data_IF_386951626221
#
_entry.id   IF_386951626221
#
_cell.length_a   1.000
_cell.length_b   1.000
_cell.length_c   1.000
_cell.angle_alpha   90.00
_cell.angle_beta   90.00
_cell.angle_gamma   90.00
#
_symmetry.space_group_name_H-M   'P 1'
#
loop_
_entity.id
_entity.type
_entity.pdbx_description
1 polymer ?
#
# COMPACT_ATOMS: atom_id res chain seq x y z
N UNK A 1 -80.20 32.21 -30.33
CA UNK A 1 -79.24 30.88 -30.44
C UNK A 1 -78.40 30.75 -30.84
N UNK A 2 -77.39 30.32 -31.15
CA UNK A 2 -75.90 30.04 -31.84
C UNK A 2 -75.00 30.24 -31.97
N UNK A 3 -73.62 29.74 -31.35
CA UNK A 3 -72.16 29.59 -31.93
C UNK A 3 -71.26 30.10 -30.97
N UNK A 4 -71.13 29.64 -29.85
CA UNK A 4 -69.89 29.66 -28.71
C UNK A 4 -69.12 27.99 -28.60
N UNK A 5 -69.25 27.00 -29.61
CA UNK A 5 -68.11 26.12 -29.61
C UNK A 5 -67.45 25.48 -30.38
N UNK A 6 -65.96 26.85 -31.13
CA UNK A 6 -65.29 25.94 -31.58
C UNK A 6 -63.66 26.71 -30.73
N UNK A 7 -63.21 27.09 -30.05
CA UNK A 7 -62.26 27.36 -29.07
C UNK A 7 -61.56 26.87 -28.18
N UNK A 8 -62.69 24.87 -28.08
CA UNK A 8 -62.20 24.72 -26.78
C UNK A 8 -61.25 23.20 -27.86
N UNK A 9 -61.75 22.76 -28.82
CA UNK A 9 -60.49 21.56 -29.19
C UNK A 9 -59.27 21.54 -29.36
N UNK A 10 -58.67 23.21 -29.24
CA UNK A 10 -57.24 23.30 -29.94
C UNK A 10 -56.70 22.83 -28.38
N UNK A 11 -56.83 22.82 -27.25
CA UNK A 11 -56.18 22.46 -26.38
C UNK A 11 -56.13 21.26 -25.79
N UNK A 12 -56.79 20.36 -26.62
CA UNK A 12 -56.72 19.08 -26.22
C UNK A 12 -55.74 18.23 -27.12
N UNK A 13 -55.39 18.64 -28.33
CA UNK A 13 -54.48 18.46 -28.84
C UNK A 13 -52.72 18.34 -28.72
N UNK A 14 -52.74 19.65 -27.63
CA UNK A 14 -51.66 20.13 -26.99
C UNK A 14 -51.32 19.54 -25.65
N UNK A 15 -52.23 19.10 -25.20
CA UNK A 15 -52.20 18.06 -24.29
C UNK A 15 -51.28 17.01 -24.62
N UNK A 16 -51.95 16.37 -25.41
CA UNK A 16 -51.99 14.73 -25.64
C UNK A 16 -50.28 14.96 -26.43
N UNK A 17 -49.58 15.74 -27.06
CA UNK A 17 -48.10 15.80 -27.47
C UNK A 17 -47.24 16.12 -26.97
N UNK A 18 -47.76 16.69 -25.52
CA UNK A 18 -47.06 16.43 -24.24
C UNK A 18 -46.71 15.53 -23.32
N UNK A 19 -47.97 14.63 -23.43
CA UNK A 19 -47.81 13.52 -22.25
C UNK A 19 -46.64 12.34 -23.22
N UNK A 20 -47.01 12.20 -24.70
CA UNK A 20 -45.94 11.49 -25.46
C UNK A 20 -44.83 11.88 -25.62
N UNK A 21 -43.87 13.24 -25.44
CA UNK A 21 -42.46 13.14 -25.18
C UNK A 21 -42.13 12.99 -23.59
N UNK A 22 -43.20 12.62 -23.03
CA UNK A 22 -42.36 12.96 -21.30
C UNK A 22 -42.07 11.10 -21.29
N UNK A 23 -43.10 10.31 -21.82
CA UNK A 23 -42.43 8.88 -22.12
C UNK A 23 -41.27 8.64 -22.94
N UNK A 24 -40.80 9.32 -23.76
CA UNK A 24 -39.76 8.99 -24.26
C UNK A 24 -38.04 9.70 -23.61
N UNK A 25 -38.24 10.39 -22.55
CA UNK A 25 -36.99 10.76 -21.22
C UNK A 25 -36.72 9.18 -20.65
N UNK A 26 -37.58 8.71 -20.51
CA UNK A 26 -37.43 7.61 -19.62
C UNK A 26 -36.70 5.90 -20.47
N UNK A 27 -37.04 6.19 -21.91
CA UNK A 27 -36.79 5.00 -22.31
C UNK A 27 -35.16 4.84 -22.66
N UNK A 28 -34.58 6.24 -22.87
CA UNK A 28 -32.77 6.30 -22.98
C UNK A 28 -32.33 6.25 -21.77
N UNK A 29 -32.63 6.16 -20.69
CA UNK A 29 -32.15 6.06 -19.32
C UNK A 29 -31.49 3.93 -19.06
N UNK A 30 -32.25 3.61 -20.09
CA UNK A 30 -32.35 1.99 -19.72
C UNK A 30 -30.91 1.36 -20.79
N UNK A 31 -30.20 2.60 -21.69
CA UNK A 31 -28.95 1.95 -22.03
C UNK A 31 -27.47 2.54 -20.95
N UNK A 32 -28.20 2.08 -19.65
CA UNK A 32 -27.36 2.24 -18.89
C UNK A 32 -26.43 0.91 -18.88
N UNK A 33 -25.13 0.45 -19.71
CA UNK A 33 -24.48 -1.07 -19.29
C UNK A 33 -25.15 -1.35 -18.33
N UNK A 34 -25.20 -2.72 -18.58
CA UNK A 34 -25.65 -3.55 -17.26
C UNK A 34 -24.29 -3.84 -17.16
N UNK A 35 -23.36 -2.93 -16.68
CA UNK A 35 -22.70 -4.01 -15.35
C UNK A 35 -23.58 -3.70 -14.35
N UNK A 36 -23.67 -4.97 -14.38
CA UNK A 36 -24.70 -5.92 -13.16
C UNK A 36 -24.12 -5.30 -12.23
N UNK A 37 -24.76 -4.09 -11.23
CA UNK A 37 -24.31 -4.21 -9.89
C UNK A 37 -25.43 -5.47 -9.28
N UNK A 38 -24.95 -6.54 -9.57
CA UNK A 38 -25.01 -7.60 -8.56
C UNK A 38 -25.64 -7.02 -7.52
N UNK A 39 -27.02 -6.81 -6.70
CA UNK A 39 -27.41 -6.74 -5.47
C UNK A 39 -27.76 -8.05 -4.78
N UNK A 40 -26.63 -9.44 -5.64
CA UNK A 40 -27.43 -10.75 -5.09
C UNK A 40 -25.96 -10.87 -4.32
N UNK A 41 -27.30 -11.72 -3.27
CA UNK A 41 -26.60 -12.78 -2.29
C UNK A 41 -25.16 -12.30 -1.99
N UNK A 42 -24.51 -11.87 -0.84
CA UNK A 42 -23.71 -11.96 0.02
C UNK A 42 -22.38 -12.46 0.10
N UNK A 43 -22.00 -12.70 -1.35
CA UNK A 43 -20.17 -12.53 -1.52
C UNK A 43 -19.84 -11.31 -0.47
N UNK A 44 -18.97 -12.02 0.08
CA UNK A 44 -18.29 -10.83 0.77
C UNK A 44 -17.10 -10.08 0.43
N UNK A 45 -17.53 -8.66 -0.38
CA UNK A 45 -16.79 -7.76 -0.94
C UNK A 45 -15.80 -7.29 -0.38
N UNK A 46 -14.94 -7.39 -0.33
CA UNK A 46 -13.63 -7.44 0.06
C UNK A 46 -13.23 -6.29 0.36
N UNK A 47 -13.35 -5.39 1.34
CA UNK A 47 -12.69 -4.38 1.68
C UNK A 47 -11.90 -4.12 2.39
N UNK A 48 -11.09 -2.83 2.14
CA UNK A 48 -10.20 -2.74 3.19
C UNK A 48 -10.56 -1.61 4.04
N UNK A 49 -9.85 -1.24 5.21
CA UNK A 49 -9.83 -0.04 6.02
C UNK A 49 -9.08 0.58 5.68
N UNK A 50 -9.08 1.46 5.75
CA UNK A 50 -8.04 2.91 5.68
C UNK A 50 -7.75 3.26 7.12
N UNK A 51 -6.24 3.90 7.41
CA UNK A 51 -5.95 4.30 8.77
C UNK A 51 -4.55 5.25 8.13
N UNK A 52 -5.00 6.32 8.67
CA UNK A 52 -3.72 7.99 8.07
C UNK A 52 -3.66 7.85 9.34
N UNK A 53 -2.30 8.63 9.59
CA UNK A 53 -1.04 8.79 10.11
C UNK A 53 -1.46 9.91 10.56
N UNK A 54 -1.92 10.58 12.43
CA UNK A 54 -2.78 11.53 12.61
C UNK A 54 -4.03 12.29 12.50
N UNK A 55 -4.31 11.06 11.84
CA UNK A 55 -5.86 11.47 11.17
C UNK A 55 -5.70 12.12 9.95
N UNK A 56 -5.02 12.51 9.03
CA UNK A 56 -4.62 13.69 8.31
C UNK A 56 -5.72 13.25 7.21
N UNK A 57 -5.97 13.90 5.98
CA UNK A 57 -6.78 13.63 4.85
C UNK A 57 -6.12 12.84 4.08
N UNK A 58 -6.12 12.11 3.56
CA UNK A 58 -5.33 11.41 1.79
C UNK A 58 -6.76 11.29 0.71
N UNK A 59 -6.01 11.26 0.00
CA UNK A 59 -7.19 11.39 -1.77
C UNK A 59 -7.17 10.07 -2.06
N UNK A 60 -8.32 9.66 -2.41
CA UNK A 60 -8.83 8.22 -2.70
C UNK A 60 -9.94 8.25 -3.72
N UNK A 61 -9.58 8.11 -5.17
CA UNK A 61 -10.63 8.45 -6.34
C UNK A 61 -10.63 10.15 -6.47
N UNK A 62 -9.69 10.24 -6.05
CA UNK A 62 -10.29 12.21 -5.80
C UNK A 62 -10.66 13.19 -4.94
N UNK A 63 -11.46 12.05 -3.87
CA UNK A 63 -11.88 12.33 -3.09
C UNK A 63 -11.22 12.37 -1.36
N UNK A 64 -11.43 13.09 -0.69
CA UNK A 64 -10.80 13.29 0.21
C UNK A 64 -11.25 11.91 1.40
N UNK A 65 -10.34 11.16 1.84
CA UNK A 65 -10.79 10.53 2.74
C UNK A 65 -9.76 10.08 4.19
N UNK A 66 -10.16 9.38 5.09
CA UNK A 66 -9.69 9.86 6.61
C UNK A 66 -9.43 8.17 7.27
N UNK A 67 -9.13 8.64 8.29
CA UNK A 67 -8.91 7.06 9.34
C UNK A 67 -10.24 6.53 9.03
N UNK A 68 -10.63 4.94 9.08
CA UNK A 68 -12.15 4.95 8.99
C UNK A 68 -12.77 4.27 8.14
N UNK A 69 -12.36 5.02 6.66
CA UNK A 69 -13.14 4.74 5.42
C UNK A 69 -12.82 3.80 4.84
N UNK A 70 -13.67 2.88 4.03
CA UNK A 70 -13.74 1.61 3.28
C UNK A 70 -13.21 2.25 2.08
N UNK A 71 -11.97 0.85 1.90
CA UNK A 71 -11.78 1.29 0.39
C UNK A 71 -12.30 -0.24 -0.45
N UNK A 72 -12.23 0.13 -1.32
CA UNK A 72 -12.79 -0.62 -2.77
C UNK A 72 -11.17 -1.18 -3.46
N UNK A 73 -11.53 -2.49 -3.96
CA UNK A 73 -10.52 -3.34 -5.02
C UNK A 73 -10.61 -2.18 -6.37
N UNK A 74 -9.29 -1.91 -6.60
CA UNK A 74 -9.72 -0.97 -7.93
C UNK A 74 -9.24 0.57 -7.15
N UNK A 75 -9.01 1.02 -5.89
CA UNK A 75 -9.16 2.37 -5.50
C UNK A 75 -7.66 3.22 -5.94
N UNK A 76 -7.88 4.39 -6.58
CA UNK A 76 -6.24 4.95 -6.69
C UNK A 76 -6.26 6.02 -5.59
N UNK A 77 -5.14 5.51 -4.84
CA UNK A 77 -4.42 5.99 -3.48
C UNK A 77 -3.46 7.19 -3.57
N UNK A 78 -3.62 8.55 -2.90
CA UNK A 78 -3.08 9.69 -3.28
C UNK A 78 -2.58 10.10 -1.83
N UNK A 79 -1.08 9.87 -1.33
CA UNK A 79 -0.81 10.33 0.21
C UNK A 79 -0.09 12.00 -0.25
N UNK A 80 -0.26 12.69 0.17
CA UNK A 80 0.07 13.97 0.52
C UNK A 80 1.77 14.23 1.09
N UNK A 81 2.24 14.99 1.16
CA UNK A 81 3.52 15.22 1.63
C UNK A 81 3.50 15.14 3.19
N UNK A 82 4.49 14.31 4.36
CA UNK A 82 4.27 14.64 5.79
C UNK A 82 2.94 13.54 5.80
N UNK A 83 2.32 12.87 5.40
CA UNK A 83 0.85 11.63 5.58
C UNK A 83 1.23 10.64 5.42
N UNK A 84 1.55 9.56 5.86
CA UNK A 84 1.32 8.22 5.41
C UNK A 84 -0.31 7.71 6.11
N UNK A 85 -0.11 6.55 5.94
CA UNK A 85 -1.19 5.70 5.76
C UNK A 85 -1.66 4.13 5.27
N UNK A 86 -1.62 3.23 6.21
CA UNK A 86 -1.93 1.89 6.31
C UNK A 86 -3.60 1.57 5.88
N UNK A 87 -2.89 0.63 4.80
CA UNK A 87 -4.73 0.05 4.50
C UNK A 87 -4.52 -1.55 4.95
N UNK A 88 -5.63 -1.86 5.58
CA UNK A 88 -5.87 -3.26 6.29
C UNK A 88 -7.07 -3.66 5.56
N UNK A 89 -6.39 -5.07 4.83
CA UNK A 89 -7.03 -5.75 3.95
C UNK A 89 -7.79 -6.97 4.59
N UNK A 90 -7.93 -7.33 5.71
CA UNK A 90 -8.07 -8.27 6.39
C UNK A 90 -7.93 -9.81 6.25
N UNK A 91 -8.13 -10.22 5.88
CA UNK A 91 -7.08 -11.85 5.19
C UNK A 91 -6.05 -11.56 4.25
N UNK A 92 -6.16 -10.71 3.62
CA UNK A 92 -5.36 -10.74 3.05
C UNK A 92 -4.22 -9.69 3.48
N UNK A 93 -4.08 -9.49 4.32
CA UNK A 93 -2.41 -8.84 5.13
C UNK A 93 -3.09 -7.05 4.88
N UNK A 94 -1.78 -6.79 4.85
CA UNK A 94 -1.77 -4.81 4.88
C UNK A 94 -1.12 -4.26 3.78
N UNK A 95 -1.01 -3.11 3.52
CA UNK A 95 -0.37 -2.07 2.29
C UNK A 95 0.11 -0.99 3.48
N UNK A 96 1.07 -0.41 3.72
CA UNK A 96 1.73 0.20 4.19
C UNK A 96 2.25 1.69 3.28
N UNK A 97 1.96 2.64 3.14
CA UNK A 97 2.06 3.94 1.89
C UNK A 97 2.79 4.59 2.81
N UNK A 98 3.49 5.23 2.20
CA UNK A 98 4.77 6.35 2.74
C UNK A 98 4.18 7.65 2.26
N UNK A 99 4.38 8.77 3.10
CA UNK A 99 4.36 9.99 2.21
C UNK A 99 4.72 10.14 1.13
N UNK A 100 3.89 11.12 0.14
CA UNK A 100 4.17 11.53 -1.51
C UNK A 100 4.24 10.38 -2.02
N UNK A 101 2.88 9.33 -1.70
CA UNK A 101 3.15 8.36 -2.52
C UNK A 101 1.59 8.19 -3.44
N UNK A 102 1.92 7.94 -4.56
CA UNK A 102 0.50 7.59 -5.81
C UNK A 102 0.82 6.38 -6.21
N UNK A 103 -0.49 5.29 -6.13
CA UNK A 103 -0.94 4.21 -6.69
C UNK A 103 -2.11 3.56 -6.64
N UNK A 104 -2.42 2.63 -7.41
CA UNK A 104 -3.78 2.11 -7.61
C UNK A 104 -3.40 0.66 -7.15
N UNK A 105 -4.61 0.41 -5.97
CA UNK A 105 -4.77 -0.87 -5.37
C UNK A 105 -5.77 -1.43 -5.85
N UNK A 106 -5.58 -3.03 -6.31
CA UNK A 106 -6.40 -4.19 -6.92
C UNK A 106 -6.06 -4.96 -6.08
N UNK A 107 -7.51 -5.58 -5.38
CA UNK A 107 -6.57 -7.04 -4.43
C UNK A 107 -8.69 -7.86 -4.67
N UNK A 108 -8.35 -8.83 -4.79
CA UNK A 108 -9.15 -9.98 -4.68
C UNK A 108 -8.68 -11.17 -3.72
N UNK A 109 -9.82 -12.43 -3.80
CA UNK A 109 -9.77 -13.18 -2.52
C UNK A 109 -8.69 -13.65 -2.04
N UNK A 110 -7.54 -13.80 -2.90
CA UNK A 110 -5.86 -14.55 -2.77
C UNK A 110 -5.12 -13.63 -3.19
N UNK A 111 -5.33 -12.20 -4.16
CA UNK A 111 -4.71 -11.55 -4.87
C UNK A 111 -4.61 -10.07 -4.29
N UNK A 112 -3.06 -9.78 -4.08
CA UNK A 112 -3.54 -8.29 -4.02
C UNK A 112 -1.84 -7.47 -5.28
N UNK A 113 -2.35 -6.65 -6.11
CA UNK A 113 -1.92 -6.05 -7.12
C UNK A 113 -1.46 -4.36 -6.45
N UNK A 114 -0.48 -3.90 -6.66
CA UNK A 114 -0.44 -2.53 -6.71
C UNK A 114 0.49 -2.17 -7.34
N UNK A 115 -0.26 -0.95 -8.07
CA UNK A 115 0.67 -0.11 -9.47
C UNK A 115 0.96 1.14 -9.23
N UNK A 116 2.03 0.82 -8.37
CA UNK A 116 3.01 1.90 -7.67
C UNK A 116 3.19 3.09 -8.85
N UNK A 117 3.04 4.41 -8.84
CA UNK A 117 3.55 5.41 -9.98
C UNK A 117 4.36 6.38 -9.26
N UNK A 118 4.62 6.23 -8.11
CA UNK A 118 5.41 7.11 -7.33
C UNK A 118 5.88 7.21 -5.63
N UNK A 119 6.62 7.04 -5.02
CA UNK A 119 6.77 7.15 -3.95
C UNK A 119 7.13 5.52 -3.26
N UNK A 120 6.83 5.39 -1.84
CA UNK A 120 7.49 4.37 -1.13
C UNK A 120 6.52 3.38 -0.42
N UNK A 121 6.09 2.09 -0.30
CA UNK A 121 5.45 1.14 0.27
C UNK A 121 5.76 0.00 0.59
N UNK A 122 5.32 -0.59 1.45
CA UNK A 122 5.71 -2.54 2.23
C UNK A 122 4.17 -2.72 2.11
N UNK A 123 4.06 -3.96 1.52
CA UNK A 123 2.98 -4.69 1.19
C UNK A 123 3.29 -6.04 2.34
N UNK A 124 2.29 -6.20 2.88
CA UNK A 124 2.76 -6.87 3.70
C UNK A 124 1.45 -7.99 3.11
N UNK A 125 1.75 -9.23 2.97
CA UNK A 125 0.75 -10.08 2.59
C UNK A 125 0.69 -11.72 3.74
N UNK A 126 -0.37 -11.92 3.80
CA UNK A 126 -0.74 -12.97 4.74
C UNK A 126 -0.13 -14.37 3.64
N UNK A 127 -0.37 -15.39 4.79
CA UNK A 127 -0.47 -16.37 4.18
C UNK A 127 -0.98 -17.07 2.90
N UNK A 128 -0.66 -17.50 1.90
CA UNK A 128 -1.39 -18.30 0.99
C UNK A 128 -2.03 -16.83 0.00
N UNK A 129 -1.38 -15.78 0.20
CA UNK A 129 -1.86 -14.67 -0.65
C UNK A 129 -0.60 -14.48 -1.78
N UNK A 130 -0.91 -13.80 -3.17
CA UNK A 130 -0.01 -13.52 -3.84
C UNK A 130 -0.43 -12.07 -4.25
N UNK A 131 0.90 -11.44 -3.70
CA UNK A 131 0.83 -10.02 -3.92
C UNK A 131 2.20 -9.35 -4.71
N UNK A 132 1.49 -8.79 -5.66
CA UNK A 132 2.44 -8.37 -6.86
C UNK A 132 2.58 -6.84 -6.46
N UNK A 133 3.67 -6.07 -7.37
CA UNK A 133 3.53 -4.55 -7.23
C UNK A 133 4.09 -4.34 -8.55
N UNK A 134 3.70 -3.62 -9.72
CA UNK A 134 3.78 -3.23 -10.87
C UNK A 134 4.50 -1.63 -10.34
N UNK A 135 5.76 -1.28 -11.34
CA UNK A 135 5.86 0.05 -11.47
C UNK A 135 5.87 0.45 -12.66
N UNK A 136 5.96 1.80 -12.93
CA UNK A 136 6.31 2.10 -14.69
C UNK A 136 7.68 2.32 -15.17
N UNK A 137 8.46 1.73 -14.24
CA UNK A 137 9.83 1.02 -14.97
C UNK A 137 10.06 -0.28 -15.46
N UNK A 138 8.76 -0.80 -15.49
CA UNK A 138 8.68 -2.37 -15.74
C UNK A 138 9.49 -3.45 -14.58
N UNK A 139 9.60 -2.73 -13.86
CA UNK A 139 10.02 -4.00 -12.34
C UNK A 139 8.63 -4.34 -11.45
N UNK A 140 8.22 -5.75 -11.80
CA UNK A 140 7.22 -6.65 -11.52
C UNK A 140 8.36 -7.51 -10.40
N UNK A 141 8.04 -7.30 -9.09
CA UNK A 141 8.30 -7.81 -7.64
C UNK A 141 6.54 -8.76 -7.56
N UNK A 142 7.05 -10.43 -7.18
CA UNK A 142 5.59 -11.31 -6.92
C UNK A 142 6.13 -11.69 -5.33
N UNK A 143 5.61 -11.87 -4.54
CA UNK A 143 6.02 -12.67 -4.02
C UNK A 143 4.64 -13.79 -3.93
N UNK A 144 5.97 -14.71 -3.98
CA UNK A 144 5.38 -16.70 -3.92
C UNK A 144 4.55 -16.71 -2.77
N UNK A 145 3.11 -16.74 -3.03
CA UNK A 145 2.09 -17.29 -1.95
C UNK A 145 3.03 -18.46 -1.48
N UNK A 146 3.05 -18.49 -0.30
CA UNK A 146 3.79 -19.46 0.42
C UNK A 146 3.27 -19.68 1.46
N UNK A 147 2.59 -21.30 1.99
CA UNK A 147 1.45 -21.30 3.05
C UNK A 147 2.37 -20.87 4.37
N UNK A 148 3.54 -21.03 3.92
CA UNK A 148 4.01 -21.09 5.97
C UNK A 148 4.16 -19.83 5.95
N UNK A 149 4.46 -18.68 5.79
CA UNK A 149 4.90 -17.60 6.13
C UNK A 149 4.25 -16.30 5.49
N UNK A 150 3.50 -15.18 6.25
CA UNK A 150 3.83 -13.59 5.74
C UNK A 150 4.81 -13.34 4.93
N UNK A 151 4.31 -13.05 3.86
CA UNK A 151 5.81 -11.59 3.14
C UNK A 151 5.35 -10.66 2.69
N UNK A 152 6.59 -10.04 3.23
CA UNK A 152 6.52 -8.26 3.08
C UNK A 152 7.52 -8.22 2.22
N UNK A 153 7.11 -7.49 0.79
CA UNK A 153 7.94 -6.68 0.15
C UNK A 153 7.97 -5.32 0.38
N UNK A 154 9.18 -4.76 0.13
CA UNK A 154 9.20 -3.22 0.58
C UNK A 154 10.21 -2.44 -0.76
N UNK A 155 9.31 -1.57 -1.60
CA UNK A 155 9.51 -0.92 -2.54
C UNK A 155 9.70 1.19 -2.46
N UNK A 156 10.56 1.42 -2.83
CA UNK A 156 10.81 2.66 -3.10
C UNK A 156 11.40 3.08 -4.54
N UNK A 157 10.24 4.19 -5.11
CA UNK A 157 10.56 4.79 -6.43
C UNK A 157 11.15 6.41 -5.79
N UNK A 158 12.41 6.50 -5.50
CA UNK A 158 12.65 7.75 -5.26
C UNK A 158 13.46 8.55 -6.77
N UNK A 159 12.80 9.43 -6.99
CA UNK A 159 13.49 9.67 -8.26
C UNK A 159 13.47 9.28 -9.02
N UNK A 160 14.15 9.98 -10.66
CA UNK A 160 14.81 9.22 -12.02
C UNK A 160 15.62 8.26 -12.38
N UNK A 161 15.61 7.28 -10.92
CA UNK A 161 16.44 6.00 -10.86
C UNK A 161 15.53 4.76 -10.53
N UNK A 162 16.51 3.59 -10.88
CA UNK A 162 15.55 2.30 -10.90
C UNK A 162 14.91 1.87 -9.30
N UNK A 163 13.84 1.35 -8.87
CA UNK A 163 13.48 0.85 -8.10
C UNK A 163 14.51 0.51 -6.81
N UNK A 164 14.59 0.74 -5.75
CA UNK A 164 15.05 0.12 -4.58
C UNK A 164 14.22 -0.99 -4.11
N UNK A 165 14.76 -2.67 -3.86
CA UNK A 165 13.65 -3.75 -3.91
C UNK A 165 14.20 -3.99 -2.23
N UNK A 166 14.09 -4.11 -1.30
CA UNK A 166 14.31 -4.53 0.20
C UNK A 166 15.52 -4.03 0.98
N UNK A 167 15.65 -2.97 0.70
CA UNK A 167 16.68 -2.34 1.41
C UNK A 167 16.17 -1.28 2.48
N UNK A 168 14.96 -1.61 2.87
CA UNK A 168 14.57 -0.45 4.13
C UNK A 168 13.65 0.99 3.61
N UNK A 169 12.57 0.39 2.83
CA UNK A 169 11.64 1.54 2.93
C UNK A 169 11.23 1.56 4.25
N UNK A 170 10.89 0.73 5.01
CA UNK A 170 10.74 0.99 6.82
C UNK A 170 11.27 2.74 7.52
N UNK A 171 12.24 3.03 6.52
CA UNK A 171 12.85 4.28 6.91
C UNK A 171 12.32 5.70 6.50
N UNK A 172 11.49 5.35 4.94
CA UNK A 172 11.01 6.43 4.30
C UNK A 172 9.49 6.37 4.71
N UNK A 173 8.90 5.03 4.90
CA UNK A 173 7.62 5.17 5.31
C UNK A 173 7.04 5.69 7.04
N UNK A 174 8.35 6.09 7.88
CA UNK A 174 8.50 6.51 9.02
C UNK A 174 7.45 5.05 9.92
N UNK A 175 7.54 3.76 9.17
CA UNK A 175 6.96 2.75 10.30
C UNK A 175 7.65 2.41 10.99
N UNK A 176 7.96 2.51 12.30
CA UNK A 176 9.04 2.45 13.59
C UNK A 176 9.07 1.01 13.71
N UNK A 177 10.20 0.63 12.60
CA UNK A 177 10.62 -0.72 12.81
C UNK A 177 12.33 -0.10 13.35
N UNK A 178 12.45 -0.26 13.94
CA UNK A 178 14.09 -0.51 15.16
C UNK A 178 15.18 -0.80 14.23
N UNK A 179 15.89 -0.36 13.96
CA UNK A 179 17.80 0.11 13.70
C UNK A 179 18.02 -1.45 13.74
N UNK A 180 18.24 -2.06 12.61
CA UNK A 180 18.92 -2.74 11.77
C UNK A 180 20.03 -2.04 11.55
N UNK A 181 21.38 -2.39 11.57
CA UNK A 181 22.07 -1.42 10.51
C UNK A 181 22.24 -2.09 9.47
N UNK A 182 22.33 -0.65 8.36
CA UNK A 182 23.45 -0.90 6.60
C UNK A 182 24.05 0.38 6.55
N UNK A 183 25.06 0.42 7.09
CA UNK A 183 26.28 0.79 6.35
C UNK A 183 25.54 1.50 4.85
N UNK A 184 26.72 3.20 5.50
CA UNK A 184 26.72 4.57 5.02
C UNK A 184 27.27 3.55 3.54
N UNK A 185 26.18 3.85 2.69
CA UNK A 185 26.72 4.12 1.22
C UNK A 185 27.41 5.07 0.89
N UNK A 186 29.00 5.43 1.16
CA UNK A 186 29.38 6.34 1.14
C UNK A 186 29.42 6.89 -0.67
N UNK A 187 29.15 8.29 -1.19
CA UNK A 187 29.12 8.59 -2.44
C UNK A 187 30.71 8.50 -2.69
N UNK A 188 31.29 8.09 -3.85
CA UNK A 188 32.59 8.42 -4.58
C UNK A 188 33.00 9.70 -4.45
N UNK A 189 33.08 10.15 -4.09
CA UNK A 189 34.10 11.59 -4.74
C UNK A 189 34.71 12.23 -3.54
N UNK A 190 36.10 12.58 -3.57
CA UNK A 190 37.04 12.99 -2.21
C UNK A 190 37.93 12.40 -2.02
N UNK A 191 39.23 11.99 -1.89
CA UNK A 191 40.29 11.80 -1.69
C UNK A 191 40.31 12.65 0.29
N UNK A 192 40.81 11.73 0.58
CA UNK A 192 41.46 12.05 2.27
C UNK A 192 41.53 11.28 3.26
N UNK A 193 42.52 10.31 3.56
CA UNK A 193 43.25 10.61 4.99
C UNK A 193 42.03 10.28 5.93
N UNK A 194 42.42 9.58 6.95
CA UNK A 194 43.33 8.70 7.81
C UNK A 194 43.28 7.24 8.14
N UNK A 195 43.38 6.81 8.01
CA UNK A 195 44.91 5.70 9.36
C UNK A 195 44.73 4.61 9.61
N UNK A 196 46.00 4.33 10.30
CA UNK A 196 45.54 2.52 10.70
C UNK A 196 45.64 1.56 9.55
N UNK A 197 46.16 1.08 9.19
CA UNK A 197 47.71 0.66 9.25
C UNK A 197 48.25 -0.89 8.57
N UNK A 198 48.04 -1.06 7.82
CA UNK A 198 48.94 -2.51 7.85
C UNK A 198 48.66 -3.91 8.59
N UNK A 199 49.44 -5.31 7.77
CA UNK A 199 50.16 -5.61 6.53
C UNK A 199 49.88 -6.41 5.68
N UNK A 200 50.02 -6.26 4.55
CA UNK A 200 49.61 -6.87 3.51
C UNK A 200 49.88 -8.56 3.28
N UNK A 201 49.40 -8.89 2.09
CA UNK A 201 49.78 -11.00 2.01
C UNK A 201 49.12 -10.63 0.15
N UNK A 202 49.78 -11.58 -0.07
CA UNK A 202 50.49 -11.43 -1.72
C UNK A 202 49.29 -12.77 -1.66
N UNK A 203 48.19 -12.77 -3.16
CA UNK A 203 48.57 -14.03 -3.98
C UNK A 203 47.88 -14.87 -3.40
N UNK A 204 46.79 -15.67 -4.17
CA UNK A 204 46.74 -17.34 -4.67
C UNK A 204 46.04 -17.55 -5.43
N UNK A 205 45.91 -18.11 -6.74
CA UNK A 205 44.73 -18.61 -7.32
C UNK A 205 44.52 -20.09 -7.36
N UNK A 206 43.58 -20.08 -7.14
CA UNK A 206 43.05 -21.49 -7.03
C UNK A 206 42.87 -22.89 -5.99
N UNK A 207 41.82 -23.48 -5.98
CA UNK A 207 41.35 -25.11 -5.16
C UNK A 207 40.11 -24.83 -3.95
N UNK A 208 39.21 -25.44 -4.11
CA UNK A 208 38.47 -25.57 -3.30
C UNK A 208 38.68 -26.31 -1.64
N UNK A 209 38.53 -25.31 -0.87
CA UNK A 209 38.59 -25.60 0.65
C UNK A 209 37.47 -25.16 1.36
N UNK A 210 36.91 -26.06 2.08
CA UNK A 210 35.52 -25.75 3.06
C UNK A 210 36.11 -25.32 4.03
N UNK A 211 35.96 -23.56 4.78
CA UNK A 211 36.22 -22.64 5.41
C UNK A 211 34.80 -22.88 6.60
N UNK A 212 35.14 -23.80 7.57
CA UNK A 212 34.01 -23.90 8.61
C UNK A 212 34.74 -22.91 9.78
N UNK A 213 34.23 -21.68 9.57
CA UNK A 213 34.10 -20.78 10.05
C UNK A 213 33.68 -20.68 11.71
N UNK A 214 34.16 -21.32 12.96
CA UNK A 214 33.91 -21.45 14.04
C UNK A 214 33.95 -19.89 14.69
N UNK A 215 32.62 -19.14 13.69
CA UNK A 215 32.40 -18.08 14.89
C UNK A 215 32.46 -17.94 16.21
N UNK A 216 33.22 -17.61 17.10
CA UNK A 216 32.38 -17.57 18.61
C UNK A 216 30.92 -16.38 18.46
N UNK A 217 30.30 -17.04 19.06
CA UNK A 217 28.86 -16.79 19.46
C UNK A 217 29.15 -15.80 20.43
N UNK A 218 29.49 -14.42 20.69
CA UNK A 218 29.27 -13.52 21.80
C UNK A 218 27.45 -13.42 21.97
N UNK A 219 27.29 -13.76 22.63
CA UNK A 219 25.69 -13.88 23.20
C UNK A 219 25.49 -12.49 23.63
N UNK A 220 24.38 -11.73 22.57
CA UNK A 220 24.05 -10.35 23.02
C UNK A 220 22.95 -10.76 24.47
N UNK A 221 23.41 -9.99 25.38
CA UNK A 221 22.40 -10.29 26.49
C UNK A 221 20.95 -9.98 26.13
N UNK A 222 20.10 -11.13 26.34
CA UNK A 222 19.12 -11.01 26.60
C UNK A 222 18.29 -9.66 27.20
N UNK A 223 18.08 -8.69 26.66
CA UNK A 223 17.16 -7.41 27.64
C UNK A 223 15.61 -8.24 27.53
N UNK A 224 15.87 -7.82 28.81
CA UNK A 224 14.38 -8.86 29.70
C UNK A 224 13.02 -8.07 29.34
N UNK A 225 12.53 -8.84 28.75
CA UNK A 225 10.64 -8.69 28.72
C UNK A 225 10.38 -7.42 29.86
N UNK A 226 9.71 -5.95 28.96
CA UNK A 226 9.01 -5.42 29.41
C UNK A 226 7.78 -6.01 30.60
N UNK A 227 8.19 -5.22 32.44
CA UNK A 227 7.35 -5.92 32.99
C UNK A 227 6.08 -4.79 33.31
N UNK A 228 4.92 -5.70 33.36
CA UNK A 228 3.83 -4.73 33.27
C UNK A 228 3.51 -3.63 34.62
N UNK A 229 2.86 -2.62 34.19
CA UNK A 229 2.86 -1.68 35.71
C UNK A 229 2.40 -2.02 36.30
N UNK A 230 3.15 -2.17 37.68
CA UNK A 230 2.31 -2.66 38.33
C UNK A 230 2.87 -2.56 40.16
N UNK A 231 4.04 -3.08 39.80
CA UNK A 231 4.85 -3.66 41.54
C UNK A 231 5.98 -2.50 41.77
N UNK A 232 5.89 -2.03 42.97
CA UNK A 232 7.32 -1.29 43.62
C UNK A 232 8.68 -1.69 43.80
N UNK A 233 9.30 -1.42 43.70
CA UNK A 233 10.86 -1.62 43.08
C UNK A 233 11.58 -2.21 44.46
N UNK A 234 12.33 -3.02 44.00
CA UNK A 234 13.66 -3.65 44.69
C UNK A 234 14.88 -2.95 43.98
N UNK A 235 16.45 -3.16 44.85
CA UNK A 235 17.29 -2.41 44.41
C UNK A 235 18.36 -3.19 43.18
N UNK A 236 18.77 -2.63 42.22
CA UNK A 236 19.76 -2.77 41.57
C UNK A 236 20.77 -4.50 41.28
N UNK A 237 20.39 -5.01 40.40
CA UNK A 237 21.55 -6.06 39.75
C UNK A 237 22.65 -5.10 38.85
N UNK A 238 23.68 -5.40 39.33
CA UNK A 238 24.51 -4.96 38.38
C UNK A 238 25.40 -6.17 37.66
N UNK A 239 25.64 -5.89 36.38
CA UNK A 239 26.54 -6.83 35.71
C UNK A 239 28.20 -6.10 35.82
N UNK A 240 28.88 -7.27 36.41
CA UNK A 240 30.34 -7.14 35.84
C UNK A 240 30.54 -7.59 34.61
#
# INVERSE_FOLDING_TARGET
MKKQRRKQFGAIGLLLTLVASQTYVQANLAVTNANHVDSGQGGDQLSGRLVTRGNNPITVNGNSARSGDTIFSGAQIQSPSGVGATVQLSPLGSVDIAPNTSLRLTFEAKRITVNLTQGCLILRSNRGVVGTINTPQGTSEQTKGSEASSISIDICLGGAGAPIVGQGAALAADAGASSVAATTAASSDGAGLFGLGTIGTIGFFGAATEIVAAAMIAVPCRRGANPSPGVPGGPNAVCR
#
